data_IF_878887177618
#
_entry.id   IF_878887177618
#
_cell.length_a   1.000
_cell.length_b   1.000
_cell.length_c   1.000
_cell.angle_alpha   90.00
_cell.angle_beta   90.00
_cell.angle_gamma   90.00
#
_symmetry.space_group_name_H-M   'P 1'
#
loop_
_entity.id
_entity.type
_entity.pdbx_description
1 polymer ?
#
# COMPACT_ATOMS: atom_id res chain seq x y z
N UNK A 1 -21.81 -4.22 -2.30
CA UNK A 1 -22.12 -2.50 -2.31
C UNK A 1 -20.75 -1.77 -2.35
N UNK A 2 -20.00 -1.72 -1.16
CA UNK A 2 -18.77 -1.33 -0.99
C UNK A 2 -17.87 -1.35 -1.86
N UNK A 3 -17.96 -2.51 -2.13
CA UNK A 3 -16.70 -3.11 -3.40
C UNK A 3 -16.97 -2.21 -4.41
N UNK A 4 -18.17 -2.79 -5.00
CA UNK A 4 -18.71 -2.01 -6.37
C UNK A 4 -18.68 -0.68 -6.36
N UNK A 5 -18.99 0.27 -5.36
CA UNK A 5 -18.91 1.67 -5.48
C UNK A 5 -17.16 2.08 -5.23
N UNK A 6 -16.16 1.26 -5.10
CA UNK A 6 -15.08 1.20 -4.97
C UNK A 6 -14.34 0.95 -6.46
N UNK A 7 -14.65 0.33 -6.64
CA UNK A 7 -14.59 -0.53 -8.27
C UNK A 7 -14.89 0.99 -9.03
N UNK A 8 -15.91 1.61 -8.94
CA UNK A 8 -16.39 2.50 -9.94
C UNK A 8 -15.51 3.93 -9.40
N UNK A 9 -14.75 4.15 -8.41
CA UNK A 9 -13.76 5.26 -7.96
C UNK A 9 -12.56 4.75 -8.43
N UNK A 10 -11.96 3.60 -8.56
CA UNK A 10 -10.92 3.23 -8.71
C UNK A 10 -10.85 3.07 -10.01
N UNK A 11 -11.90 2.75 -11.44
CA UNK A 11 -11.84 2.81 -12.83
C UNK A 11 -11.78 4.26 -13.36
N UNK A 12 -12.65 4.55 -12.11
CA UNK A 12 -12.71 6.47 -12.80
C UNK A 12 -11.34 7.45 -12.88
N UNK A 13 -10.55 6.98 -11.35
CA UNK A 13 -9.51 6.97 -11.39
C UNK A 13 -7.98 6.84 -11.80
N UNK A 14 -8.35 5.71 -13.04
CA UNK A 14 -7.40 4.87 -14.05
C UNK A 14 -7.06 4.13 -13.90
N UNK A 15 -7.43 3.62 -12.54
CA UNK A 15 -6.72 2.01 -11.68
C UNK A 15 -7.56 1.05 -12.81
N UNK A 16 -6.26 -0.05 -13.01
CA UNK A 16 -6.75 -1.51 -13.63
C UNK A 16 -7.17 -2.58 -12.67
N UNK A 17 -7.93 -3.24 -12.03
CA UNK A 17 -8.20 -4.09 -11.52
C UNK A 17 -7.56 -5.61 -11.69
N UNK A 18 -6.69 -6.33 -10.67
CA UNK A 18 -6.03 -7.62 -10.88
C UNK A 18 -6.10 -8.14 -9.82
N UNK A 19 -5.58 -9.41 -9.79
CA UNK A 19 -5.86 -10.17 -8.78
C UNK A 19 -4.69 -11.40 -8.83
N UNK A 20 -3.58 -11.60 -8.28
CA UNK A 20 -2.49 -12.11 -7.35
C UNK A 20 -2.81 -13.28 -6.51
N UNK A 21 -1.98 -14.39 -6.99
CA UNK A 21 -2.39 -15.53 -6.15
C UNK A 21 -2.37 -15.47 -4.39
N UNK A 22 -2.79 -16.29 -4.14
CA UNK A 22 -2.95 -16.16 -2.52
C UNK A 22 -1.62 -16.92 -1.96
N UNK A 23 -1.54 -17.87 -2.54
CA UNK A 23 -0.31 -18.71 -2.16
C UNK A 23 0.72 -18.40 -2.92
N UNK A 24 2.42 -18.32 -2.36
CA UNK A 24 3.50 -18.05 -3.57
C UNK A 24 4.77 -18.39 -2.75
N UNK A 25 5.69 -18.79 -3.81
CA UNK A 25 7.11 -19.29 -3.26
C UNK A 25 7.98 -18.52 -2.57
N UNK A 26 8.60 -19.23 -1.28
CA UNK A 26 8.99 -18.27 -0.41
C UNK A 26 10.50 -17.52 -1.08
N UNK A 27 11.04 -17.71 -2.26
CA UNK A 27 12.24 -17.35 -2.93
C UNK A 27 11.74 -15.47 -3.35
N UNK A 28 9.98 -15.62 -3.66
CA UNK A 28 9.62 -14.07 -4.09
C UNK A 28 9.89 -13.32 -2.89
N UNK A 29 9.38 -13.99 -1.73
CA UNK A 29 9.48 -13.19 -0.36
C UNK A 29 10.87 -12.81 0.15
N UNK A 30 11.79 -13.76 -0.30
CA UNK A 30 13.35 -13.55 0.06
C UNK A 30 14.03 -12.60 -1.02
N UNK A 31 13.67 -12.39 -1.74
CA UNK A 31 14.03 -11.22 -3.15
C UNK A 31 13.76 -10.31 -2.73
N UNK A 32 12.01 -9.90 -2.50
CA UNK A 32 11.48 -8.37 -1.89
C UNK A 32 12.00 -8.12 -0.79
N UNK A 33 12.29 -8.60 0.29
CA UNK A 33 13.18 -8.69 1.78
C UNK A 33 11.74 -9.26 2.60
N UNK A 34 10.58 -9.36 2.47
CA UNK A 34 9.91 -9.54 3.61
C UNK A 34 9.99 -10.49 4.56
N UNK A 35 10.72 -11.54 3.43
CA UNK A 35 10.96 -12.85 4.63
C UNK A 35 12.10 -12.51 5.58
N UNK A 36 12.64 -11.41 5.37
CA UNK A 36 14.02 -10.81 6.60
C UNK A 36 13.21 -10.17 7.98
N UNK A 37 11.89 -9.24 7.14
CA UNK A 37 11.32 -8.44 7.88
C UNK A 37 10.41 -8.58 8.80
N UNK A 38 9.44 -9.47 7.59
CA UNK A 38 8.03 -9.88 8.55
C UNK A 38 7.97 -10.96 8.15
N UNK A 39 8.83 -12.45 8.20
CA UNK A 39 8.61 -13.16 8.07
C UNK A 39 7.66 -14.22 9.67
N UNK A 40 7.87 -13.64 10.44
CA UNK A 40 7.48 -13.65 11.98
C UNK A 40 5.77 -13.42 12.25
N UNK A 41 5.25 -12.84 11.15
CA UNK A 41 4.07 -12.34 10.56
C UNK A 41 2.95 -13.18 9.80
N UNK A 42 4.29 -13.93 9.00
CA UNK A 42 3.80 -14.82 7.94
C UNK A 42 3.05 -16.40 7.93
N UNK A 43 2.11 -17.02 7.91
CA UNK A 43 1.59 -18.20 7.43
C UNK A 43 2.17 -18.58 6.50
N UNK A 44 2.93 -19.71 6.98
CA UNK A 44 4.11 -21.24 5.35
C UNK A 44 3.05 -22.32 5.52
N UNK A 45 3.48 -22.84 4.93
CA UNK A 45 3.29 -23.92 4.54
C UNK A 45 4.44 -24.84 3.48
N UNK A 46 4.66 -25.97 3.74
CA UNK A 46 5.65 -27.14 2.70
C UNK A 46 4.84 -28.09 2.37
N UNK A 47 5.04 -28.27 0.76
CA UNK A 47 5.28 -29.34 -0.06
C UNK A 47 5.41 -30.70 0.16
N UNK A 48 4.91 -31.75 -0.38
CA UNK A 48 6.04 -32.74 -0.13
C UNK A 48 7.34 -33.07 -1.15
N UNK A 49 7.53 -32.19 -1.54
CA UNK A 49 8.86 -32.19 -2.66
C UNK A 49 9.42 -30.94 -1.43
N UNK A 50 9.27 -30.58 -0.39
CA UNK A 50 9.97 -29.95 0.29
C UNK A 50 10.24 -28.47 0.04
N UNK A 51 9.25 -28.09 -0.99
CA UNK A 51 8.96 -26.60 -1.13
C UNK A 51 8.44 -25.53 0.14
N UNK A 52 9.06 -24.68 0.43
CA UNK A 52 8.27 -23.59 1.08
C UNK A 52 7.23 -22.70 0.70
N UNK A 53 5.96 -22.75 0.68
CA UNK A 53 4.89 -21.42 0.50
C UNK A 53 4.50 -20.84 1.26
N UNK A 54 4.06 -19.34 1.20
CA UNK A 54 3.70 -18.65 1.90
C UNK A 54 2.80 -17.69 1.75
N UNK A 55 1.36 -17.89 2.83
CA UNK A 55 0.14 -17.09 2.60
C UNK A 55 0.77 -15.75 2.33
N UNK A 56 -0.46 -14.69 1.17
CA UNK A 56 0.88 -13.39 1.18
C UNK A 56 0.47 -12.71 2.30
N UNK A 57 1.19 -11.67 3.13
CA UNK A 57 0.88 -10.79 4.15
C UNK A 57 0.65 -9.69 3.26
N UNK A 58 0.83 -9.12 2.06
CA UNK A 58 0.69 -8.12 0.96
C UNK A 58 0.84 -8.54 0.07
N UNK A 59 0.20 -7.39 -1.39
CA UNK A 59 -0.04 -7.83 -2.01
C UNK A 59 1.17 -7.07 -3.34
N UNK A 60 2.48 -6.33 -2.56
CA UNK A 60 3.18 -5.86 -3.51
C UNK A 60 4.07 -6.51 -4.53
N UNK A 61 4.69 -8.08 -3.81
CA UNK A 61 5.62 -8.44 -4.50
C UNK A 61 4.85 -9.14 -5.77
N UNK A 62 3.65 -9.64 -5.83
CA UNK A 62 2.67 -10.05 -6.86
C UNK A 62 2.30 -8.84 -7.57
N UNK A 63 1.73 -8.05 -7.10
CA UNK A 63 1.49 -7.00 -8.53
C UNK A 63 2.92 -6.71 -9.22
N UNK A 64 3.96 -6.65 -8.04
CA UNK A 64 5.27 -6.43 -9.35
C UNK A 64 5.66 -7.32 -10.58
N UNK A 65 5.40 -8.50 -10.16
CA UNK A 65 5.35 -10.01 -11.29
C UNK A 65 4.41 -9.62 -12.04
N UNK A 66 3.09 -8.99 -12.13
CA UNK A 66 1.82 -8.48 -13.29
C UNK A 66 2.84 -7.26 -14.42
N UNK A 67 3.42 -6.63 -13.49
CA UNK A 67 3.81 -4.77 -13.60
C UNK A 67 5.46 -5.69 -14.77
N UNK A 68 5.77 -6.74 -14.27
CA UNK A 68 7.09 -7.42 -15.43
C UNK A 68 6.53 -8.16 -16.63
N UNK A 69 5.23 -8.59 -16.61
CA UNK A 69 5.04 -9.34 -17.92
C UNK A 69 4.89 -8.56 -19.42
N UNK A 70 5.53 -8.72 -20.28
CA UNK A 70 6.11 -7.63 -21.49
C UNK A 70 7.05 -6.74 -21.17
N UNK A 71 7.26 -6.27 -22.13
CA UNK A 71 8.17 -4.86 -22.08
C UNK A 71 6.96 -3.46 -21.77
N UNK A 72 7.94 -2.68 -20.83
CA UNK A 72 6.91 -1.45 -20.35
C UNK A 72 8.03 -0.49 -21.20
N UNK A 73 7.12 0.70 -21.18
CA UNK A 73 7.88 2.06 -21.82
C UNK A 73 7.51 3.35 -20.68
N UNK A 74 8.35 4.40 -21.19
CA UNK A 74 8.04 5.40 -20.09
C UNK A 74 6.45 5.79 -20.39
N UNK A 75 5.99 5.43 -21.73
CA UNK A 75 4.33 5.77 -22.11
C UNK A 75 3.56 5.21 -21.71
N UNK A 76 3.61 3.86 -20.64
CA UNK A 76 3.27 3.16 -20.10
C UNK A 76 2.93 3.62 -18.63
N UNK A 77 3.59 4.79 -18.40
CA UNK A 77 3.27 5.00 -16.88
C UNK A 77 2.78 6.35 -16.70
N UNK A 78 2.12 7.14 -15.80
CA UNK A 78 1.81 6.03 -14.64
C UNK A 78 0.42 4.65 -14.85
N UNK A 79 1.45 3.87 -14.58
CA UNK A 79 0.20 2.08 -14.52
C UNK A 79 -0.02 2.31 -13.30
N UNK A 80 -1.50 2.20 -13.17
CA UNK A 80 -1.72 2.31 -11.87
C UNK A 80 -2.68 0.34 -11.90
N UNK A 81 -2.14 -0.12 -10.64
CA UNK A 81 -2.92 -1.42 -10.52
C UNK A 81 -3.36 -1.58 -9.46
N UNK A 82 -4.86 -1.78 -9.26
CA UNK A 82 -5.66 -1.90 -7.96
C UNK A 82 -6.45 -3.47 -7.52
N UNK A 83 -5.99 -4.51 -6.55
CA UNK A 83 -6.27 -5.35 -6.01
C UNK A 83 -7.36 -5.08 -4.48
N UNK A 84 -8.60 -6.14 -5.13
CA UNK A 84 -8.84 -6.50 -3.43
C UNK A 84 -8.44 -7.35 -3.25
N UNK A 85 -7.12 -7.93 -2.75
CA UNK A 85 -6.75 -8.75 -2.15
C UNK A 85 -6.54 -9.38 -0.86
N UNK A 86 -7.02 -10.51 -0.65
CA UNK A 86 -6.91 -11.13 0.55
C UNK A 86 -5.51 -11.62 1.12
N UNK A 87 -5.45 -10.94 2.38
CA UNK A 87 -4.38 -10.92 2.70
C UNK A 87 -4.58 -11.50 4.00
N UNK A 88 -2.79 -12.28 4.84
CA UNK A 88 -2.99 -13.17 5.88
C UNK A 88 -1.87 -12.57 7.05
N UNK A 89 -2.02 -12.39 8.12
CA UNK A 89 -1.04 -12.09 8.78
C UNK A 89 -1.00 -12.70 10.53
N UNK A 90 -0.30 -13.14 11.16
CA UNK A 90 0.03 -14.06 12.14
C UNK A 90 0.10 -12.91 13.08
N UNK A 91 -1.33 -12.18 13.21
CA UNK A 91 -1.48 -11.56 14.48
C UNK A 91 -1.56 -12.26 16.00
N UNK A 92 -0.83 -11.60 16.65
CA UNK A 92 -0.72 -12.36 18.29
C UNK A 92 -2.18 -11.95 18.80
N UNK A 93 -2.93 -13.39 19.24
CA UNK A 93 -3.98 -13.42 19.87
C UNK A 93 -4.38 -12.16 20.86
N UNK A 94 -3.99 -11.77 21.86
CA UNK A 94 -3.78 -10.42 22.51
C UNK A 94 -4.21 -9.26 21.85
N UNK A 95 -3.67 -9.00 20.10
CA UNK A 95 -3.91 -8.43 19.33
C UNK A 95 -5.19 -8.20 18.55
N UNK A 96 -5.91 -9.03 18.29
CA UNK A 96 -7.27 -9.52 17.86
C UNK A 96 -8.44 -8.46 18.39
N UNK A 97 -9.65 -7.87 17.88
CA UNK A 97 -10.33 -7.26 17.75
C UNK A 97 -11.44 -7.01 17.19
N UNK A 98 -12.01 -7.88 17.30
CA UNK A 98 -13.69 -8.06 16.34
C UNK A 98 -13.09 -7.43 14.66
N UNK A 99 -13.85 -7.06 13.78
CA UNK A 99 -13.24 -6.73 12.86
C UNK A 99 -12.10 -5.50 12.49
N UNK A 100 -11.86 -5.15 13.38
CA UNK A 100 -10.88 -3.71 13.28
C UNK A 100 -9.35 -4.22 13.41
N UNK A 101 -9.17 -5.66 13.88
CA UNK A 101 -8.19 -6.12 14.21
C UNK A 101 -8.00 -7.79 13.41
N UNK A 102 -8.06 -8.37 13.05
CA UNK A 102 -8.37 -9.68 12.17
C UNK A 102 -6.83 -10.22 11.84
N UNK A 103 -7.06 -11.44 11.30
CA UNK A 103 -5.53 -11.90 11.05
C UNK A 103 -5.59 -12.35 9.39
N UNK A 104 -7.16 -12.65 8.79
CA UNK A 104 -7.01 -12.04 7.53
C UNK A 104 -8.05 -11.37 6.97
N UNK A 105 -7.93 -10.57 5.90
CA UNK A 105 -8.58 -9.49 5.72
C UNK A 105 -8.68 -8.99 4.03
N UNK A 106 -9.63 -8.38 4.00
CA UNK A 106 -9.55 -7.99 2.33
C UNK A 106 -8.89 -6.53 2.33
N UNK A 107 -7.57 -6.30 1.52
CA UNK A 107 -7.13 -4.92 1.21
C UNK A 107 -7.54 -4.65 0.23
N UNK A 108 -8.07 -3.01 -0.15
CA UNK A 108 -8.71 -2.74 -1.24
C UNK A 108 -6.76 -1.83 -1.87
N UNK A 109 -5.91 -2.29 -2.30
CA UNK A 109 -4.80 -2.19 -2.41
C UNK A 109 -4.48 -1.58 -3.87
N UNK A 110 -3.48 -0.95 -3.98
CA UNK A 110 -3.09 -1.03 -5.11
C UNK A 110 -1.71 -0.27 -5.33
N UNK A 111 -0.95 -0.06 -6.52
CA UNK A 111 0.34 -0.03 -6.79
C UNK A 111 0.39 0.94 -8.04
N UNK A 112 1.14 2.27 -7.95
CA UNK A 112 1.13 2.76 -9.06
C UNK A 112 2.62 2.91 -9.49
N UNK A 113 3.25 2.36 -10.77
CA UNK A 113 4.36 2.52 -11.39
C UNK A 113 4.64 3.90 -12.02
N UNK A 114 5.39 4.41 -11.79
CA UNK A 114 5.78 6.20 -12.07
C UNK A 114 7.34 6.28 -12.53
N UNK A 115 7.64 7.49 -13.09
CA UNK A 115 8.89 7.85 -12.90
C UNK A 115 9.13 9.04 -11.78
N UNK A 116 9.92 9.36 -11.79
CA UNK A 116 10.49 10.45 -10.23
C UNK A 116 9.46 11.63 -10.62
N UNK A 117 9.51 12.44 -11.57
CA UNK A 117 8.99 13.30 -11.72
C UNK A 117 7.54 13.04 -11.66
N UNK A 118 7.06 12.06 -11.48
CA UNK A 118 5.64 11.83 -11.72
C UNK A 118 5.44 11.88 -10.23
N UNK A 119 5.64 11.20 -9.24
CA UNK A 119 5.71 11.15 -7.88
C UNK A 119 4.74 12.02 -7.52
N UNK A 120 5.29 13.45 -7.24
CA UNK A 120 4.61 14.78 -6.23
C UNK A 120 3.06 14.74 -6.96
N UNK A 121 2.53 14.13 -8.21
CA UNK A 121 1.27 14.33 -8.88
C UNK A 121 0.30 13.00 -8.53
N UNK A 122 1.06 12.03 -8.56
CA UNK A 122 0.30 10.90 -8.54
C UNK A 122 -0.18 11.07 -6.81
N UNK A 123 0.85 11.01 -5.82
CA UNK A 123 0.51 11.24 -4.76
C UNK A 123 -0.31 12.14 -4.40
N UNK A 124 -0.45 13.68 -4.91
CA UNK A 124 -1.31 14.78 -4.72
C UNK A 124 -2.81 13.96 -5.05
N UNK A 125 -2.89 13.07 -6.24
CA UNK A 125 -4.12 12.28 -6.83
C UNK A 125 -4.52 11.53 -6.13
N UNK A 126 -3.71 10.09 -5.37
CA UNK A 126 -3.79 9.74 -4.46
C UNK A 126 -5.04 10.23 -3.12
N UNK A 127 -3.82 11.45 -2.45
CA UNK A 127 -4.87 12.29 -1.69
C UNK A 127 -5.95 12.38 -1.63
N UNK A 128 -6.22 13.37 -3.05
CA UNK A 128 -7.66 13.69 -3.19
C UNK A 128 -8.65 12.55 -3.05
N UNK A 129 -8.06 11.84 -3.81
CA UNK A 129 -9.23 10.46 -4.10
C UNK A 129 -9.84 10.05 -2.83
N UNK A 130 -8.80 9.98 -1.55
CA UNK A 130 -9.05 8.94 -0.74
C UNK A 130 -9.82 10.28 0.16
N UNK A 131 -9.44 11.57 0.27
CA UNK A 131 -10.17 12.37 0.82
C UNK A 131 -11.91 12.47 0.27
N UNK A 132 -11.72 12.49 -1.22
CA UNK A 132 -13.08 12.39 -1.50
C UNK A 132 -14.64 11.25 -1.18
N UNK A 133 -13.19 10.21 -1.30
CA UNK A 133 -14.18 9.05 -1.02
C UNK A 133 -14.95 8.89 0.87
N UNK A 134 -13.98 9.62 1.75
CA UNK A 134 -13.90 9.40 2.87
C UNK A 134 -15.29 10.86 3.25
N UNK A 135 -15.12 11.72 2.57
CA UNK A 135 -16.25 12.48 2.63
C UNK A 135 -17.60 12.00 1.87
N UNK A 136 -17.82 11.36 0.56
CA UNK A 136 -19.09 10.67 0.50
C UNK A 136 -19.61 9.80 1.37
N UNK A 137 -18.43 9.08 2.31
CA UNK A 137 -18.38 8.42 2.98
C UNK A 137 -18.95 8.60 4.68
N UNK A 138 -19.16 10.10 4.32
CA UNK A 138 -19.94 10.94 5.72
C UNK A 138 -18.84 11.27 7.02
N UNK A 139 -17.65 10.94 6.82
CA UNK A 139 -16.43 11.28 7.24
C UNK A 139 -15.77 12.52 7.13
N UNK A 140 -16.17 13.65 8.36
CA UNK A 140 -16.01 14.99 8.35
C UNK A 140 -14.61 15.03 8.80
N UNK A 141 -13.72 14.30 9.51
CA UNK A 141 -12.53 14.92 10.36
C UNK A 141 -11.53 13.26 9.71
N UNK A 142 -10.44 13.70 9.23
CA UNK A 142 -9.38 12.87 8.69
C UNK A 142 -8.30 13.66 9.27
N UNK A 143 -7.59 12.55 9.81
CA UNK A 143 -5.73 13.49 10.64
C UNK A 143 -5.03 12.21 9.96
N UNK A 144 -4.04 13.56 9.43
CA UNK A 144 -2.62 12.90 8.72
C UNK A 144 -1.50 12.71 9.55
N UNK A 145 -1.49 11.44 8.99
CA UNK A 145 0.42 10.76 10.20
C UNK A 145 1.48 10.73 9.42
N UNK A 146 2.42 11.59 9.07
CA UNK A 146 3.44 10.75 8.25
C UNK A 146 4.17 10.08 8.82
N UNK A 147 4.94 9.46 8.42
CA UNK A 147 6.28 8.18 8.98
C UNK A 147 6.78 8.55 8.16
N UNK A 148 8.34 8.61 8.61
CA UNK A 148 9.96 8.73 7.96
C UNK A 148 10.79 7.01 7.90
N UNK A 149 11.85 7.29 8.20
CA UNK A 149 12.41 5.97 7.78
C UNK A 149 12.80 5.27 9.34
N UNK A 150 12.55 4.03 9.19
CA UNK A 150 12.76 3.40 10.66
C UNK A 150 14.07 2.63 10.48
N UNK A 151 14.29 2.13 11.65
CA UNK A 151 15.75 1.46 11.89
C UNK A 151 16.29 0.54 11.06
N UNK A 152 15.71 -0.11 11.21
CA UNK A 152 15.68 -1.19 10.21
C UNK A 152 14.73 -1.31 8.77
N UNK A 153 15.25 -0.94 7.78
CA UNK A 153 15.09 -0.60 6.24
C UNK A 153 15.86 -1.14 5.74
N UNK A 154 15.61 -1.08 4.23
CA UNK A 154 16.48 -1.41 2.97
C UNK A 154 16.57 -0.47 2.54
N UNK A 155 17.61 -0.08 1.25
CA UNK A 155 18.01 0.88 0.64
C UNK A 155 18.93 1.75 1.32
N UNK A 156 19.70 2.65 0.32
CA UNK A 156 20.35 3.64 0.64
C UNK A 156 19.81 4.97 1.65
N UNK A 157 20.57 5.84 2.21
CA UNK A 157 20.20 7.13 2.72
C UNK A 157 19.65 7.79 1.49
N UNK A 158 20.37 8.25 0.72
CA UNK A 158 20.12 8.78 -0.31
C UNK A 158 18.77 8.81 -1.07
N UNK A 159 18.34 6.98 -1.50
CA UNK A 159 17.42 6.91 -2.01
C UNK A 159 15.54 7.55 -0.98
N UNK A 160 16.55 7.03 0.21
CA UNK A 160 15.30 7.78 1.56
C UNK A 160 15.34 9.34 1.44
N UNK A 161 16.22 9.92 1.63
CA UNK A 161 16.30 11.31 1.24
C UNK A 161 15.02 11.69 0.07
N UNK A 162 15.18 11.51 -1.25
CA UNK A 162 14.33 11.36 -2.29
C UNK A 162 12.88 11.25 -1.66
N UNK A 163 12.71 9.97 -1.10
CA UNK A 163 11.69 9.33 -1.21
C UNK A 163 10.76 10.35 -0.28
N UNK A 164 11.30 10.77 0.85
CA UNK A 164 10.73 11.45 2.42
C UNK A 164 10.56 12.83 1.62
N UNK A 165 11.64 13.51 0.38
CA UNK A 165 11.14 14.59 -0.05
C UNK A 165 9.90 14.78 -0.69
N UNK A 166 9.46 13.94 -1.39
CA UNK A 166 8.90 13.74 -2.49
C UNK A 166 7.10 13.43 -1.80
N UNK A 167 6.94 12.78 -0.79
CA UNK A 167 5.97 12.86 -0.21
C UNK A 167 5.74 13.80 0.86
N UNK A 168 6.68 14.30 1.58
CA UNK A 168 6.46 15.35 2.20
C UNK A 168 5.89 16.76 1.64
N UNK A 169 6.67 16.69 0.00
CA UNK A 169 6.22 17.80 -1.00
C UNK A 169 4.37 17.50 -1.34
N UNK A 170 4.32 16.20 -1.65
CA UNK A 170 2.67 15.94 -1.50
C UNK A 170 1.70 16.36 -0.92
N UNK A 171 2.39 15.92 1.07
CA UNK A 171 1.97 16.37 1.83
C UNK A 171 1.27 18.18 2.08
N UNK A 172 2.29 18.59 1.50
CA UNK A 172 2.31 20.26 1.74
C UNK A 172 1.29 21.08 0.59
N UNK A 173 1.24 20.48 -0.47
CA UNK A 173 0.27 20.91 -1.76
C UNK A 173 -1.32 20.41 -1.19
N UNK A 174 -1.43 19.74 -0.27
CA UNK A 174 -2.81 19.60 -0.18
C UNK A 174 -3.27 20.54 1.14
N UNK A 175 -2.09 21.10 1.89
CA UNK A 175 -2.57 22.34 3.13
C UNK A 175 -3.75 21.63 4.40
N UNK A 176 -3.54 19.91 4.15
CA UNK A 176 -3.73 19.61 5.78
C UNK A 176 -2.94 19.82 6.86
N UNK A 177 -3.29 19.88 8.05
CA UNK A 177 -2.18 19.59 9.02
C UNK A 177 -1.92 17.95 9.13
N UNK A 178 -0.91 17.88 9.82
CA UNK A 178 -0.27 16.60 9.64
C UNK A 178 0.68 16.15 11.15
N UNK A 179 0.39 15.24 11.78
CA UNK A 179 1.48 14.96 12.68
C UNK A 179 2.62 14.11 12.70
N UNK A 180 4.25 13.82 13.09
CA UNK A 180 5.23 13.58 12.77
C UNK A 180 5.62 12.11 13.23
N UNK A 181 5.76 10.92 12.71
CA UNK A 181 5.85 10.06 13.53
C UNK A 181 6.90 9.65 12.89
N UNK A 182 7.85 9.71 14.20
CA UNK A 182 9.52 9.06 13.31
C UNK A 182 9.65 7.76 13.39
N UNK A 183 10.20 7.28 12.61
CA UNK A 183 10.77 5.81 12.87
C UNK A 183 9.70 4.99 12.15
N UNK A 184 8.49 5.21 11.78
CA UNK A 184 7.69 4.35 11.88
C UNK A 184 7.11 4.23 10.33
N UNK A 185 7.79 4.67 9.56
CA UNK A 185 7.43 4.54 7.97
C UNK A 185 7.88 2.44 7.57
N UNK A 186 7.41 2.19 6.72
CA UNK A 186 7.52 0.77 6.34
C UNK A 186 9.18 0.77 6.03
N UNK A 187 9.33 -0.40 6.25
CA UNK A 187 10.92 -0.55 5.59
C UNK A 187 11.25 -0.53 4.86
N UNK A 188 10.67 -0.36 3.31
CA UNK A 188 10.62 0.15 2.07
C UNK A 188 10.67 1.44 1.75
N UNK A 189 9.88 2.27 2.42
CA UNK A 189 9.52 3.60 2.15
C UNK A 189 8.80 4.47 3.12
N UNK A 190 9.17 5.74 3.59
CA UNK A 190 8.27 6.34 4.00
C UNK A 190 6.39 6.24 4.00
N UNK A 191 5.98 6.88 4.90
CA UNK A 191 4.52 6.47 4.38
C UNK A 191 3.73 7.85 5.08
N UNK A 192 2.39 8.10 4.44
CA UNK A 192 1.09 8.86 4.79
C UNK A 192 0.16 8.00 5.67
N UNK A 193 0.00 8.15 6.78
CA UNK A 193 -1.42 7.60 6.90
C UNK A 193 -2.63 8.37 7.43
N UNK A 194 -3.85 7.99 6.85
CA UNK A 194 -4.94 8.73 6.79
C UNK A 194 -5.96 7.52 7.99
N UNK A 195 -6.15 8.63 9.10
CA UNK A 195 -6.41 8.27 10.46
C UNK A 195 -8.28 8.40 10.69
N UNK A 196 -8.63 7.28 10.16
CA UNK A 196 -10.08 7.83 11.23
C UNK A 196 -10.58 7.77 12.96
N UNK A 197 -11.55 8.14 13.41
CA UNK A 197 -11.95 8.02 14.77
C UNK A 197 -12.84 7.42 14.53
N UNK A 198 -13.26 6.51 15.75
CA UNK A 198 -14.41 5.53 15.84
C UNK A 198 -15.16 6.50 16.81
N UNK A 199 -16.45 6.01 17.39
CA UNK A 199 -17.38 6.42 17.90
C UNK A 199 -17.20 6.94 19.64
N UNK A 200 -15.87 6.08 20.15
CA UNK A 200 -15.37 6.24 21.17
C UNK A 200 -14.41 6.91 21.10
N UNK A 201 -13.67 7.48 20.07
CA UNK A 201 -12.30 8.41 20.05
C UNK A 201 -11.31 7.68 20.00
N UNK A 202 -11.23 6.37 19.21
CA UNK A 202 -10.05 5.27 19.50
C UNK A 202 -9.52 5.71 17.66
N UNK A 203 -7.92 6.13 17.60
CA UNK A 203 -7.53 6.16 16.29
C UNK A 203 -7.54 4.98 15.51
N UNK A 204 -7.97 5.03 14.22
CA UNK A 204 -7.41 3.99 13.43
C UNK A 204 -7.37 4.16 12.15
N UNK A 205 -6.22 3.49 11.93
CA UNK A 205 -5.38 3.55 10.34
C UNK A 205 -6.27 3.29 9.63
N UNK A 206 -6.71 4.14 8.07
CA UNK A 206 -7.58 3.02 7.06
C UNK A 206 -6.67 3.49 6.03
N UNK A 207 -6.54 4.45 5.43
CA UNK A 207 -6.04 4.69 3.94
C UNK A 207 -4.65 4.83 4.16
N UNK A 208 -3.49 4.95 3.74
CA UNK A 208 -2.37 4.84 3.53
C UNK A 208 -1.83 4.97 1.93
N UNK A 209 -0.26 5.76 1.62
CA UNK A 209 0.43 6.00 0.53
C UNK A 209 1.55 6.35 1.34
N UNK A 210 2.26 5.22 0.45
CA UNK A 210 4.12 5.18 0.40
C UNK A 210 4.80 5.69 -0.67
N UNK A 211 5.78 5.85 -0.12
CA UNK A 211 6.63 6.02 -1.85
C UNK A 211 8.05 5.00 -1.66
N UNK A 212 8.20 4.56 -2.29
CA UNK A 212 8.94 2.85 -2.51
C UNK A 212 9.52 3.02 -4.27
N UNK A 213 11.30 3.12 -3.80
CA UNK A 213 12.21 3.33 -4.40
C UNK A 213 12.83 1.99 -5.00
N UNK A 214 12.81 1.38 -3.80
CA UNK A 214 13.30 0.04 -3.90
C UNK A 214 13.00 -1.61 -4.22
N UNK A 215 11.59 -1.66 -3.97
CA UNK A 215 11.26 -2.72 -3.69
C UNK A 215 11.09 -3.78 -5.51
N UNK A 216 11.07 -2.46 -6.57
CA UNK A 216 10.95 -2.56 -8.29
C UNK A 216 12.52 -2.77 -8.44
N UNK A 217 13.32 -2.37 -7.80
CA UNK A 217 14.58 -2.56 -8.69
C UNK A 217 14.67 -4.05 -7.71
N UNK A 218 14.78 -4.46 -6.71
CA UNK A 218 15.18 -5.98 -5.66
C UNK A 218 14.23 -6.62 -6.34
N UNK A 219 12.67 -6.65 -7.22
CA UNK A 219 12.11 -7.91 -7.89
C UNK A 219 12.70 -7.32 -9.23
N UNK A 220 13.70 -7.10 -9.84
CA UNK A 220 13.93 -6.46 -11.15
C UNK A 220 13.38 -6.18 -12.12
N UNK A 221 12.11 -5.40 -11.91
CA UNK A 221 10.94 -4.72 -12.49
C UNK A 221 11.80 -3.50 -13.55
N UNK A 222 11.55 -3.13 -14.61
CA UNK A 222 12.17 -2.02 -15.23
C UNK A 222 11.33 -1.57 -16.80
N UNK A 223 11.73 -0.62 -16.95
CA UNK A 223 10.72 0.26 -18.39
C UNK A 223 11.99 0.98 -18.88
N UNK A 224 11.56 0.74 -20.19
CA UNK A 224 12.53 1.57 -21.00
C UNK A 224 11.81 3.11 -21.25
N UNK A 225 13.17 4.02 -20.68
CA UNK A 225 12.30 5.59 -20.79
C UNK A 225 12.70 6.03 -22.06
N UNK A 226 12.38 7.46 -22.04
CA UNK A 226 13.11 8.28 -23.34
C UNK A 226 14.25 8.20 -24.32
N UNK A 227 15.52 8.10 -23.41
CA UNK A 227 17.07 7.84 -24.21
C UNK A 227 16.60 6.36 -24.86
N UNK A 228 15.68 5.26 -24.51
CA UNK A 228 16.02 3.98 -25.13
C UNK A 228 16.57 3.19 -23.43
N UNK A 229 16.99 4.05 -22.40
CA UNK A 229 17.72 3.50 -21.56
C UNK A 229 16.70 2.15 -20.35
N UNK A 230 17.26 1.46 -19.82
CA UNK A 230 16.40 0.80 -18.38
C UNK A 230 16.71 1.32 -17.57
N UNK A 231 15.28 2.11 -17.12
CA UNK A 231 15.16 2.01 -15.58
C UNK A 231 14.79 1.31 -14.50
N UNK A 232 14.59 1.69 -13.51
CA UNK A 232 13.99 0.81 -12.19
C UNK A 232 12.73 1.82 -12.25
N UNK A 233 11.34 1.84 -12.33
CA UNK A 233 10.05 2.36 -11.55
C UNK A 233 10.18 2.84 -10.74
N UNK A 234 9.64 3.91 -9.80
CA UNK A 234 9.42 4.29 -8.77
C UNK A 234 7.75 3.47 -8.07
N UNK A 235 7.51 3.30 -7.19
CA UNK A 235 6.69 2.37 -6.83
C UNK A 235 5.61 2.88 -5.74
N UNK A 236 4.13 3.82 -5.98
CA UNK A 236 3.52 4.14 -5.02
C UNK A 236 2.24 2.63 -4.72
N UNK A 237 2.96 2.50 -3.13
CA UNK A 237 1.64 1.69 -2.42
C UNK A 237 0.64 2.26 -2.06
N UNK A 238 -0.50 2.26 -2.43
CA UNK A 238 -1.70 2.81 -1.18
C UNK A 238 -3.20 2.19 -1.16
N UNK A 239 -3.59 2.41 -0.01
CA UNK A 239 -4.75 2.08 0.38
C UNK A 239 -5.95 2.91 0.56
N UNK A 240 -7.36 2.14 0.22
CA UNK A 240 -8.18 3.96 0.47
C UNK A 240 -8.31 3.53 1.74
N UNK A 241 -9.30 2.25 2.06
CA UNK A 241 -9.75 1.62 3.75
C UNK A 241 -8.84 1.11 4.05
N UNK A 242 -7.74 0.65 3.72
CA UNK A 242 -6.74 -0.37 3.96
C UNK A 242 -7.34 -1.86 4.22
N UNK A 243 -8.18 -2.33 4.95
CA UNK A 243 -8.94 -3.48 5.56
C UNK A 243 -10.24 -2.98 5.65
N UNK A 244 -10.77 -3.87 4.60
CA UNK A 244 -12.28 -3.94 4.69
C UNK A 244 -13.19 -4.11 5.72
N UNK A 245 -12.58 -5.08 6.67
CA UNK A 245 -13.17 -5.41 7.22
C UNK A 245 -13.51 -4.39 8.73
N UNK A 246 -11.97 -3.98 8.69
CA UNK A 246 -11.91 -2.68 9.63
C UNK A 246 -12.86 -1.47 9.46
N UNK A 247 -12.83 -1.34 8.08
CA UNK A 247 -13.43 -0.05 7.90
C UNK A 247 -15.37 0.20 7.76
N UNK A 248 -15.58 -1.35 7.15
CA UNK A 248 -16.86 -1.64 7.67
C UNK A 248 -17.26 -1.50 9.14
N UNK A 249 -16.27 -2.26 10.10
CA UNK A 249 -16.31 -1.84 11.50
C UNK A 249 -17.07 -0.32 12.02
N UNK A 250 -15.82 0.45 11.48
CA UNK A 250 -15.97 1.87 11.82
C UNK A 250 -17.12 2.59 11.24
N UNK A 251 -17.31 2.27 10.03
CA UNK A 251 -18.33 2.65 9.31
C UNK A 251 -20.04 2.08 10.05
N UNK A 252 -20.72 1.00 10.96
CA UNK A 252 -21.33 0.55 11.48
C UNK A 252 -21.28 1.09 12.83
N UNK A 253 -20.68 1.71 13.30
CA UNK A 253 -19.91 2.56 14.63
C UNK A 253 -20.66 4.20 14.18
N UNK A 254 -20.06 4.53 12.97
CA UNK A 254 -20.29 5.97 12.61
C UNK A 254 -21.63 5.89 12.61
N UNK A 255 -22.52 5.44 11.77
CA UNK A 255 -23.85 5.14 11.55
C UNK A 255 -24.46 4.79 12.73
N UNK A 256 -24.19 3.87 13.56
CA UNK A 256 -25.14 3.42 14.93
C UNK A 256 -26.33 2.25 14.09
N UNK A 257 -25.66 1.51 13.15
CA UNK A 257 -25.72 0.31 12.64
C UNK A 257 -26.99 0.62 11.84
N UNK A 258 -26.94 1.81 11.41
CA UNK A 258 -28.15 2.18 10.19
C UNK A 258 -27.74 1.93 9.04
#
# INVERSE_FOLDING_TARGET
>A
RLIEYMRLKQRNAGYREINTPELLDKSLWEKSGHWDKFGDLMFTSETPDEKVFAIKPMNCPGCVQIFKQGLKSYRDLPLKLSEFGKVHRYEPSGALHGLLRVRAFTQDDAHIFCTEEQITEECTSVTKLILNIYRDLGFKKVFLKYSDRPEKRVGEDSVWDKSEKALLAAIKKTKLEYTINKGEGAFYGPKIEFVLRDAIGRDWQCGTLQVDLNLPGRLGATFVDKDGSKKVPVMLHRALFGSLERFIGILIENYAGK
#
